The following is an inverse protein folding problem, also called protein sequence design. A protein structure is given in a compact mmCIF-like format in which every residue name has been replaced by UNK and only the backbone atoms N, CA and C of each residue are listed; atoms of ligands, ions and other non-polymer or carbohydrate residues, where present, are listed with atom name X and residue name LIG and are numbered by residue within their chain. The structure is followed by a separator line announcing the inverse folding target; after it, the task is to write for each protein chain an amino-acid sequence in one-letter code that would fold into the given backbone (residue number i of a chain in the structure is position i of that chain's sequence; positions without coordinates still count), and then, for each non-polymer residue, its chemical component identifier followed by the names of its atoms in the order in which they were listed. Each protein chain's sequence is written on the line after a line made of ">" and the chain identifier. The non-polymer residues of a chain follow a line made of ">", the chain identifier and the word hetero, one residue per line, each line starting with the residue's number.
data_IF_959542780688
#
_entry.id   IF_959542780688
#
_cell.length_a   1.000
_cell.length_b   1.000
_cell.length_c   1.000
_cell.angle_alpha   90.00
_cell.angle_beta   90.00
_cell.angle_gamma   90.00
#
_symmetry.space_group_name_H-M   'P 1'
#
loop_
_entity.id
_entity.type
_entity.pdbx_description
1 polymer ?
#
# COMPACT_ATOMS: atom_id res chain seq x y z
N UNK A 1 -0.33 -10.83 24.39
CA UNK A 1 1.44 -10.72 24.76
C UNK A 1 1.82 -9.36 24.79
N UNK A 2 2.41 -9.16 25.82
CA UNK A 2 2.86 -7.81 26.26
C UNK A 2 3.36 -7.15 25.06
N UNK A 3 2.93 -6.14 24.10
CA UNK A 3 3.78 -5.67 23.36
C UNK A 3 5.00 -4.55 23.83
N UNK A 4 5.55 -4.02 25.16
CA UNK A 4 6.18 -3.74 25.59
C UNK A 4 7.57 -4.55 25.77
N UNK A 5 7.76 -5.80 25.74
CA UNK A 5 8.83 -6.62 25.40
C UNK A 5 9.44 -6.58 24.08
N UNK A 6 8.70 -6.45 23.22
CA UNK A 6 9.76 -5.98 21.70
C UNK A 6 8.93 -5.16 20.57
N UNK A 7 8.09 -3.77 21.75
CA UNK A 7 8.20 -2.38 20.85
C UNK A 7 9.04 -1.00 21.77
N UNK A 8 10.24 -0.93 21.16
CA UNK A 8 10.62 0.52 21.84
C UNK A 8 9.64 1.81 21.35
N UNK A 9 8.95 2.01 22.62
CA UNK A 9 8.41 3.44 22.55
C UNK A 9 8.82 4.65 21.79
N UNK A 10 8.02 5.26 20.78
CA UNK A 10 8.72 6.65 20.44
C UNK A 10 9.39 7.81 21.57
N UNK A 11 10.12 8.31 20.85
CA UNK A 11 10.31 9.50 21.87
C UNK A 11 9.52 10.66 21.76
N UNK A 12 9.50 11.69 22.57
CA UNK A 12 8.53 12.78 23.07
C UNK A 12 9.32 13.57 22.47
N UNK A 13 8.85 14.62 21.36
CA UNK A 13 9.04 15.91 20.85
C UNK A 13 8.04 17.06 20.86
N UNK A 14 8.40 18.31 21.39
CA UNK A 14 7.74 19.56 21.51
C UNK A 14 7.17 19.69 20.20
N UNK A 15 5.94 19.86 19.87
CA UNK A 15 5.25 19.98 19.30
C UNK A 15 3.84 21.34 19.39
N UNK A 16 3.36 21.67 18.04
CA UNK A 16 2.51 22.76 18.25
C UNK A 16 1.37 22.24 18.10
N UNK A 17 0.23 23.24 18.69
CA UNK A 17 -1.39 22.41 19.06
C UNK A 17 -1.64 21.77 17.74
N UNK A 18 -0.98 22.61 16.59
CA UNK A 18 -2.18 22.81 14.91
C UNK A 18 -0.98 21.34 14.05
N UNK A 19 0.26 20.60 14.73
CA UNK A 19 1.10 19.97 14.25
C UNK A 19 0.45 18.42 14.94
N UNK A 20 0.24 17.80 13.67
CA UNK A 20 -0.06 15.90 13.94
C UNK A 20 0.50 15.37 15.54
N UNK A 21 2.23 15.73 16.04
CA UNK A 21 2.64 15.17 17.09
C UNK A 21 2.30 15.71 18.39
N UNK A 22 1.38 16.74 18.12
CA UNK A 22 0.53 17.33 19.63
C UNK A 22 -0.59 15.94 19.92
N UNK A 23 -1.45 15.09 18.80
CA UNK A 23 -2.11 14.33 19.07
C UNK A 23 -1.89 12.80 18.57
N UNK A 24 -0.83 12.30 18.37
CA UNK A 24 -0.26 11.28 18.55
C UNK A 24 -0.34 10.56 19.68
N UNK A 25 -0.61 9.31 19.34
CA UNK A 25 -0.71 8.57 20.88
C UNK A 25 0.24 7.32 20.82
N UNK A 26 0.30 6.28 21.64
CA UNK A 26 1.23 4.77 22.11
C UNK A 26 0.18 3.81 22.01
N UNK A 27 -0.90 3.56 22.36
CA UNK A 27 -1.73 3.06 22.65
C UNK A 27 -2.50 2.46 21.11
N UNK A 28 -2.57 1.29 20.92
CA UNK A 28 -3.69 0.55 19.54
C UNK A 28 -5.29 1.35 20.29
N UNK A 29 -5.78 1.98 19.51
CA UNK A 29 -7.16 2.54 19.79
C UNK A 29 -8.04 1.82 18.65
N UNK A 30 -9.10 1.50 19.18
CA UNK A 30 -10.61 1.61 17.96
C UNK A 30 -10.68 1.62 16.95
N UNK A 31 -11.31 1.59 15.69
CA UNK A 31 -10.57 2.14 14.45
C UNK A 31 -9.43 3.56 14.12
N UNK A 32 -8.34 3.33 14.52
CA UNK A 32 -7.19 4.14 14.42
C UNK A 32 -6.63 3.96 13.56
N UNK A 33 -5.43 4.47 12.91
CA UNK A 33 -4.08 4.24 12.11
C UNK A 33 -3.00 3.97 12.93
N UNK A 34 -2.38 3.19 13.01
CA UNK A 34 -1.26 2.68 13.85
C UNK A 34 -0.01 2.47 12.99
N UNK A 35 1.06 3.21 13.73
CA UNK A 35 2.15 3.47 12.64
C UNK A 35 2.99 2.56 13.60
N UNK A 36 3.86 1.62 12.74
CA UNK A 36 5.07 0.58 13.58
C UNK A 36 6.25 0.53 12.44
N UNK A 37 7.33 1.20 12.86
CA UNK A 37 8.30 0.87 12.45
C UNK A 37 9.22 0.10 12.55
N UNK A 38 9.98 -0.94 11.25
CA UNK A 38 10.55 -1.98 11.46
C UNK A 38 12.14 -1.67 10.92
N UNK A 39 12.96 -2.17 11.65
CA UNK A 39 14.45 -2.34 11.19
C UNK A 39 15.26 -3.30 10.96
N UNK A 40 14.19 -4.29 10.62
CA UNK A 40 14.53 -5.84 9.94
C UNK A 40 15.32 -5.57 8.55
N UNK A 41 15.90 -5.75 7.82
CA UNK A 41 16.32 -5.49 6.89
C UNK A 41 17.00 -7.04 5.86
N UNK A 42 16.73 -8.24 7.00
CA UNK A 42 17.56 -9.46 6.34
C UNK A 42 17.05 -9.63 5.63
N UNK A 43 15.55 -9.99 4.93
CA UNK A 43 14.91 -10.48 3.77
C UNK A 43 15.76 -9.23 2.63
N UNK A 44 16.65 -8.80 2.56
CA UNK A 44 16.86 -8.03 1.21
C UNK A 44 18.55 -8.02 2.05
N UNK A 45 19.17 -8.97 2.38
CA UNK A 45 20.35 -9.16 2.66
C UNK A 45 20.61 -7.82 3.42
N UNK A 46 20.41 -7.23 4.04
CA UNK A 46 20.77 -6.29 5.40
C UNK A 46 21.25 -6.72 6.51
N UNK A 47 21.02 -5.70 7.81
CA UNK A 47 21.02 -6.44 8.75
C UNK A 47 19.57 -6.26 9.85
N UNK A 48 19.98 -6.65 10.96
CA UNK A 48 18.62 -6.52 11.70
C UNK A 48 18.78 -6.37 12.76
N UNK A 49 19.77 -5.25 12.88
CA UNK A 49 19.67 -4.28 14.30
C UNK A 49 18.49 -3.25 14.32
N UNK A 50 18.48 -2.92 15.60
CA UNK A 50 17.06 -1.80 16.66
C UNK A 50 18.05 -0.76 15.67
N UNK A 51 17.41 -0.20 15.10
CA UNK A 51 17.38 1.16 14.25
C UNK A 51 16.72 2.35 14.88
N UNK A 52 17.01 3.57 14.97
CA UNK A 52 16.08 4.99 15.57
C UNK A 52 15.40 5.82 14.23
N UNK A 53 14.01 5.71 13.99
CA UNK A 53 13.32 6.54 13.22
C UNK A 53 13.33 7.87 13.97
N UNK A 54 13.67 8.25 14.80
CA UNK A 54 13.63 9.67 15.10
C UNK A 54 13.83 10.44 14.41
N UNK A 55 14.51 10.38 13.45
CA UNK A 55 14.61 11.38 12.57
C UNK A 55 13.53 11.78 10.74
N UNK A 56 12.59 10.83 10.91
CA UNK A 56 11.69 10.43 9.98
C UNK A 56 10.85 10.74 11.09
N UNK A 57 10.47 10.54 12.16
CA UNK A 57 9.40 11.06 13.17
C UNK A 57 9.57 12.64 13.59
N UNK A 58 10.47 13.40 13.47
CA UNK A 58 11.15 14.78 13.71
C UNK A 58 10.14 15.68 12.63
N UNK A 59 10.56 15.33 11.37
CA UNK A 59 10.08 15.72 10.57
C UNK A 59 8.17 15.49 10.26
N UNK A 60 7.91 13.66 10.47
CA UNK A 60 5.88 13.83 10.22
C UNK A 60 6.00 14.63 11.44
N UNK A 61 5.83 14.57 12.53
CA UNK A 61 5.13 15.35 14.10
C UNK A 61 5.00 16.44 13.80
N UNK A 62 6.16 17.49 13.22
CA UNK A 62 5.82 18.85 12.75
C UNK A 62 4.90 18.97 11.58
N UNK A 63 4.14 18.22 11.43
CA UNK A 63 3.09 18.33 9.72
C UNK A 63 1.79 18.84 10.21
N UNK A 64 0.99 19.01 9.62
CA UNK A 64 -0.46 19.69 10.05
C UNK A 64 -1.34 18.75 10.68
N UNK A 65 -1.70 18.61 11.67
CA UNK A 65 -2.91 17.72 11.21
C UNK A 65 -4.17 18.12 10.93
N UNK A 66 -4.61 18.99 9.90
CA UNK A 66 -5.62 19.31 9.51
C UNK A 66 -7.00 19.13 10.64
N UNK A 67 -7.86 19.03 9.94
CA UNK A 67 -9.27 18.28 11.07
C UNK A 67 -9.32 16.80 11.01
N UNK A 68 -7.87 16.18 11.13
CA UNK A 68 -8.39 14.94 11.20
C UNK A 68 -8.64 14.40 12.32
N UNK A 69 -9.73 13.37 12.07
CA UNK A 69 -10.83 12.72 13.28
C UNK A 69 -10.34 11.14 13.44
N UNK A 70 -9.72 10.31 12.76
CA UNK A 70 -9.01 9.45 12.93
C UNK A 70 -8.01 9.72 13.52
N UNK A 71 -8.30 9.25 15.02
CA UNK A 71 -6.15 8.44 15.78
C UNK A 71 -5.43 8.12 15.01
N UNK A 72 -4.57 8.73 15.53
CA UNK A 72 -3.09 8.31 14.58
C UNK A 72 -2.37 7.96 15.57
N UNK A 73 -2.17 6.45 15.63
CA UNK A 73 -0.92 5.68 16.89
C UNK A 73 -0.03 5.65 16.15
N UNK A 74 1.54 5.97 17.40
CA UNK A 74 2.90 5.26 16.65
C UNK A 74 2.89 4.79 18.21
N UNK A 75 3.19 3.23 17.71
CA UNK A 75 3.47 2.14 18.49
C UNK A 75 4.63 2.17 18.74
N UNK A 76 5.46 3.02 17.75
CA UNK A 76 7.19 2.97 17.76
C UNK A 76 7.97 1.96 17.29
N UNK A 77 9.01 1.53 17.27
CA UNK A 77 10.04 0.78 16.52
C UNK A 77 10.24 -1.05 17.32
N UNK A 78 9.96 -1.92 16.20
CA UNK A 78 9.78 -3.15 16.57
C UNK A 78 11.03 -3.89 16.53
N UNK A 79 11.24 -4.27 17.62
CA UNK A 79 12.31 -5.05 17.94
C UNK A 79 12.54 -6.52 17.27
N UNK A 80 13.59 -6.67 16.03
CA UNK A 80 14.11 -7.39 15.65
C UNK A 80 13.99 -8.75 16.66
N UNK A 81 13.31 -9.58 16.05
CA UNK A 81 13.29 -11.13 16.43
C UNK A 81 15.12 -11.38 16.64
N UNK A 82 15.61 -12.60 17.07
CA UNK A 82 16.59 -13.04 16.67
C UNK A 82 16.73 -13.77 15.44
N UNK A 83 15.93 -14.01 15.02
CA UNK A 83 15.72 -14.80 13.59
C UNK A 83 15.18 -14.05 12.65
N UNK A 84 14.92 -13.67 11.41
CA UNK A 84 14.25 -12.91 10.62
C UNK A 84 12.44 -14.03 10.31
N UNK A 85 12.17 -15.13 10.86
CA UNK A 85 10.92 -15.89 11.49
C UNK A 85 10.70 -15.16 12.35
N UNK A 86 11.42 -15.22 13.54
CA UNK A 86 11.40 -14.99 14.40
C UNK A 86 10.80 -13.01 14.69
N UNK A 87 10.86 -12.28 14.13
CA UNK A 87 10.34 -11.08 12.97
C UNK A 87 9.60 -11.24 12.59
N UNK A 88 8.98 -11.37 11.62
CA UNK A 88 8.27 -11.96 11.00
C UNK A 88 6.49 -12.40 12.10
N UNK A 89 7.15 -13.00 12.38
CA UNK A 89 6.31 -13.73 13.78
C UNK A 89 5.76 -12.87 14.73
N UNK A 90 6.49 -12.02 15.68
CA UNK A 90 5.86 -10.70 16.42
C UNK A 90 5.21 -9.93 15.44
N UNK A 91 5.95 -9.65 14.20
CA UNK A 91 4.95 -8.52 13.64
C UNK A 91 3.62 -8.65 13.30
N UNK A 92 3.34 -10.39 13.05
CA UNK A 92 2.19 -10.95 12.53
C UNK A 92 1.25 -10.83 13.64
N UNK A 93 1.69 -11.06 15.31
CA UNK A 93 1.11 -10.66 16.36
C UNK A 93 0.50 -9.13 16.61
N UNK A 94 1.24 -8.01 15.95
CA UNK A 94 1.01 -7.22 16.63
C UNK A 94 -0.17 -6.47 15.13
N UNK A 95 0.19 -6.97 13.99
CA UNK A 95 -0.49 -7.05 13.26
C UNK A 95 -2.22 -7.60 13.54
N UNK A 96 -2.54 -8.65 13.92
CA UNK A 96 -3.54 -9.65 14.60
C UNK A 96 -4.43 -8.43 15.66
N UNK A 97 -3.21 -7.59 16.96
CA UNK A 97 -3.82 -6.92 17.68
C UNK A 97 -4.21 -6.23 16.92
N UNK A 98 -3.76 -5.27 15.77
CA UNK A 98 -4.54 -4.05 15.40
C UNK A 98 -5.58 -4.61 14.60
N UNK A 99 -5.96 -5.85 14.12
CA UNK A 99 -7.00 -6.00 13.05
C UNK A 99 -8.48 -6.26 14.12
N UNK A 100 -7.80 -7.03 15.37
CA UNK A 100 -8.98 -7.01 16.47
C UNK A 100 -9.84 -5.86 16.73
N UNK A 101 -8.85 -4.90 17.15
CA UNK A 101 -9.30 -3.66 16.90
C UNK A 101 -9.81 -2.64 15.76
N UNK A 102 -9.73 -3.07 14.74
CA UNK A 102 -10.35 -2.89 13.43
C UNK A 102 -9.66 -1.11 13.22
N UNK A 103 -7.91 -1.68 13.74
CA UNK A 103 -7.15 -0.71 13.61
C UNK A 103 -6.40 -0.38 12.26
N UNK A 104 -6.22 0.18 11.08
CA UNK A 104 -5.07 -0.23 9.83
C UNK A 104 -3.33 0.14 10.62
N UNK A 105 -2.98 -1.22 10.52
CA UNK A 105 -1.81 -0.84 10.96
C UNK A 105 -0.67 -0.55 9.36
N UNK A 106 -0.26 0.40 9.73
CA UNK A 106 0.97 0.70 8.10
C UNK A 106 2.15 0.46 9.01
N UNK A 107 3.06 -0.49 7.99
CA UNK A 107 4.49 -1.09 8.71
C UNK A 107 5.05 0.45 7.35
N UNK A 108 6.21 0.54 8.84
CA UNK A 108 7.26 1.81 7.75
C UNK A 108 9.17 0.59 8.03
N UNK A 109 9.53 1.22 6.95
CA UNK A 109 10.98 0.32 7.29
C UNK A 109 10.58 -1.16 6.81
N UNK A 110 11.67 -1.73 6.95
CA UNK A 110 12.52 -3.26 6.97
C UNK A 110 12.47 -3.92 5.32
N UNK A 111 12.77 -4.92 4.99
CA UNK A 111 12.79 -5.45 4.09
C UNK A 111 11.38 -5.78 3.12
N UNK A 112 11.18 -5.46 2.26
CA UNK A 112 10.11 -5.38 1.31
C UNK A 112 9.21 -7.33 1.52
N UNK A 113 10.04 -8.55 1.99
CA UNK A 113 9.69 -9.79 2.64
C UNK A 113 8.42 -9.42 3.89
N UNK A 114 8.58 -8.50 4.53
CA UNK A 114 7.46 -8.31 5.60
C UNK A 114 5.99 -8.18 4.98
N UNK A 115 5.35 -7.81 3.69
CA UNK A 115 4.36 -8.05 3.26
C UNK A 115 3.84 -8.95 3.30
N UNK A 116 4.92 -10.37 3.13
CA UNK A 116 4.30 -11.70 3.62
C UNK A 116 3.54 -11.59 4.80
N UNK A 117 3.99 -10.70 6.20
CA UNK A 117 3.58 -10.67 7.63
C UNK A 117 2.59 -9.72 7.40
N UNK A 118 2.35 -9.10 6.76
CA UNK A 118 0.93 -7.76 6.44
C UNK A 118 -0.49 -8.87 5.77
N UNK A 119 0.25 -9.69 4.80
CA UNK A 119 -0.65 -10.71 3.71
C UNK A 119 -1.19 -11.35 4.87
N UNK A 120 -0.38 -12.63 5.26
CA UNK A 120 -0.61 -13.55 6.26
C UNK A 120 -1.54 -13.41 7.22
N UNK A 121 -1.05 -11.90 7.95
CA UNK A 121 -2.07 -11.73 9.23
C UNK A 121 -3.48 -11.24 8.70
N UNK A 122 -3.42 -10.30 7.67
CA UNK A 122 -4.65 -9.78 7.19
C UNK A 122 -5.63 -11.33 6.33
N UNK A 123 -5.25 -11.99 5.89
CA UNK A 123 -5.57 -13.02 5.35
C UNK A 123 -6.24 -14.33 6.73
N UNK A 124 -6.10 -14.23 7.75
CA UNK A 124 -6.48 -14.90 8.59
C UNK A 124 -7.51 -14.01 9.22
N UNK A 125 -7.78 -12.64 9.49
CA UNK A 125 -8.92 -12.15 9.69
C UNK A 125 -10.13 -12.05 8.78
N UNK A 126 -9.59 -11.87 7.28
CA UNK A 126 -10.29 -11.44 6.03
C UNK A 126 -10.26 -12.24 4.81
N UNK A 127 -10.52 -13.18 4.05
CA UNK A 127 -10.57 -13.78 2.98
C UNK A 127 -10.48 -12.60 1.26
N UNK A 128 -10.45 -13.89 0.43
CA UNK A 128 -10.20 -12.59 -0.48
C UNK A 128 -10.10 -11.41 -0.79
N UNK A 129 -8.68 -11.40 -0.20
CA UNK A 129 -8.32 -10.26 -0.36
C UNK A 129 -7.63 -9.71 -1.60
N UNK A 130 -8.24 -8.10 -1.80
CA UNK A 130 -7.38 -7.13 -2.95
C UNK A 130 -6.00 -6.60 -2.37
N UNK A 131 -4.70 -7.12 -3.30
CA UNK A 131 -3.64 -7.14 -2.79
C UNK A 131 -2.90 -5.62 -3.83
N UNK A 132 -2.59 -4.82 -3.66
CA UNK A 132 -1.76 -3.79 -4.63
C UNK A 132 -0.62 -3.56 -4.31
N UNK A 133 0.23 -3.82 -5.20
CA UNK A 133 2.06 -3.45 -4.99
C UNK A 133 2.30 -2.51 -5.84
N UNK A 134 3.12 -1.43 -5.23
CA UNK A 134 4.06 -0.38 -6.16
C UNK A 134 5.33 -1.66 -5.57
N UNK A 135 5.92 -1.82 -6.72
CA UNK A 135 7.65 -1.93 -7.15
C UNK A 135 8.32 -1.82 -8.46
N UNK A 136 9.29 -1.89 -7.85
CA UNK A 136 9.79 -1.76 -9.40
C UNK A 136 10.01 -3.26 -10.52
N UNK A 137 10.01 -4.10 -9.12
CA UNK A 137 10.27 -5.11 -9.59
C UNK A 137 9.07 -6.54 -9.69
N UNK A 138 8.92 -7.65 -10.11
CA UNK A 138 8.50 -8.66 -10.07
C UNK A 138 9.43 -9.96 -9.92
N UNK A 139 9.03 -10.18 -8.65
CA UNK A 139 10.46 -11.82 -8.31
C UNK A 139 9.42 -12.93 -7.61
N UNK A 140 9.43 -13.90 -8.13
CA UNK A 140 8.50 -14.91 -8.18
C UNK A 140 9.58 -16.31 -7.79
N UNK A 141 10.67 -15.83 -7.42
CA UNK A 141 11.46 -17.25 -7.34
C UNK A 141 10.63 -17.91 -6.31
N UNK A 142 11.27 -19.15 -6.48
CA UNK A 142 11.14 -20.54 -5.46
C UNK A 142 12.05 -20.38 -4.22
N UNK A 143 11.51 -20.88 -3.14
CA UNK A 143 12.38 -20.82 -2.12
C UNK A 143 11.76 -20.62 -0.51
N UNK A 144 12.52 -21.88 0.69
CA UNK A 144 12.03 -22.31 1.59
C UNK A 144 11.98 -20.82 2.37
N UNK A 145 13.04 -20.06 2.51
CA UNK A 145 13.10 -18.83 3.41
C UNK A 145 12.15 -17.69 2.72
N UNK A 146 11.70 -16.86 3.02
CA UNK A 146 10.89 -16.00 2.99
C UNK A 146 11.95 -14.40 2.77
N UNK A 147 12.10 -13.90 1.88
CA UNK A 147 12.61 -13.28 1.18
C UNK A 147 12.51 -11.96 -0.04
N UNK A 148 13.07 -10.73 -0.02
CA UNK A 148 12.53 -10.14 -1.25
C UNK A 148 12.13 -10.57 -2.75
N UNK A 149 12.33 -11.64 -2.90
CA UNK A 149 12.68 -12.32 -4.06
C UNK A 149 11.88 -13.52 -3.98
N UNK A 150 11.21 -13.97 -2.62
CA UNK A 150 10.75 -15.60 -2.45
C UNK A 150 8.83 -14.90 -2.04
N UNK A 151 8.91 -14.01 -1.11
CA UNK A 151 7.95 -13.56 -0.61
C UNK A 151 6.35 -13.62 -1.44
N UNK A 152 6.00 -13.31 -2.38
CA UNK A 152 5.16 -13.20 -2.89
C UNK A 152 5.09 -14.49 -3.89
N UNK A 153 5.94 -15.81 -4.09
CA UNK A 153 5.40 -17.02 -4.64
C UNK A 153 4.84 -17.77 -3.59
N UNK A 154 5.34 -17.45 -2.42
CA UNK A 154 5.00 -18.19 -0.77
C UNK A 154 3.65 -17.58 -0.63
N UNK A 155 3.05 -16.81 -1.07
CA UNK A 155 1.99 -15.85 -0.92
C UNK A 155 1.09 -16.74 -1.53
N UNK A 156 0.70 -16.39 -3.32
CA UNK A 156 0.34 -17.37 -4.26
C UNK A 156 0.46 -18.82 -4.10
N UNK A 157 1.37 -19.34 -3.48
CA UNK A 157 1.48 -20.84 -3.37
C UNK A 157 1.05 -21.59 -2.13
N UNK A 158 0.82 -20.80 -1.31
CA UNK A 158 0.42 -20.76 0.21
C UNK A 158 -1.12 -21.39 0.01
N UNK A 159 -1.46 -22.88 0.35
CA UNK A 159 -3.04 -23.27 0.30
C UNK A 159 -4.20 -22.65 0.72
N UNK A 160 -3.51 -22.19 1.80
CA UNK A 160 -4.39 -21.37 3.08
C UNK A 160 -4.53 -20.19 2.35
N UNK A 161 -4.07 -19.27 1.87
CA UNK A 161 -3.98 -18.14 1.26
C UNK A 161 -5.61 -17.83 0.24
N UNK A 162 -6.34 -16.68 0.37
CA UNK A 162 -7.26 -16.27 -0.24
C UNK A 162 -6.94 -14.87 -0.91
N UNK A 163 -6.32 -15.04 -2.35
CA UNK A 163 -6.30 -13.82 -2.91
C UNK A 163 -7.86 -13.96 -4.38
N UNK A 164 -8.46 -12.50 -4.23
CA UNK A 164 -9.14 -12.20 -5.05
C UNK A 164 -8.81 -11.08 -6.56
N UNK A 165 -7.50 -10.49 -5.98
CA UNK A 165 -7.05 -10.37 -7.05
C UNK A 165 -5.62 -9.58 -6.47
N UNK A 166 -4.68 -9.36 -7.56
CA UNK A 166 -3.31 -9.00 -7.74
C UNK A 166 -3.11 -8.14 -8.87
N UNK A 167 -2.63 -6.81 -8.23
CA UNK A 167 -2.61 -5.68 -9.14
C UNK A 167 -0.64 -5.43 -8.69
N UNK A 168 0.21 -5.53 -9.85
CA UNK A 168 1.33 -4.96 -9.47
C UNK A 168 1.34 -3.77 -10.07
N UNK A 169 1.67 -2.80 -9.70
CA UNK A 169 2.14 -1.35 -10.17
C UNK A 169 3.83 -1.14 -10.49
N UNK A 170 3.94 -0.25 -11.38
CA UNK A 170 5.27 0.73 -11.11
C UNK A 170 6.78 -0.01 -11.54
N UNK A 171 6.28 -1.66 -12.00
CA UNK A 171 7.59 -2.02 -12.71
C UNK A 171 8.14 -1.63 -13.94
N UNK A 172 9.17 -2.21 -13.73
CA UNK A 172 10.55 -1.67 -14.64
C UNK A 172 11.41 -2.90 -15.63
N UNK A 173 10.75 -2.75 -17.19
CA UNK A 173 11.20 -3.86 -17.95
C UNK A 173 12.23 -4.25 -17.42
N UNK A 174 13.40 -3.13 -17.32
CA UNK A 174 14.78 -3.61 -17.66
C UNK A 174 15.55 -3.77 -16.21
N UNK A 175 14.64 -4.04 -15.09
CA UNK A 175 14.68 -4.53 -14.09
C UNK A 175 14.37 -6.00 -13.90
N UNK A 176 13.49 -6.63 -14.71
CA UNK A 176 12.46 -7.86 -14.67
C UNK A 176 12.78 -8.77 -15.58
N UNK A 177 12.47 -10.02 -15.40
CA UNK A 177 12.89 -10.95 -16.12
C UNK A 177 11.20 -11.55 -17.01
N UNK A 178 11.72 -11.90 -17.92
CA UNK A 178 10.39 -11.76 -18.84
C UNK A 178 9.58 -12.58 -19.04
N UNK A 179 9.79 -13.87 -18.04
CA UNK A 179 9.15 -14.98 -18.14
C UNK A 179 8.48 -15.17 -16.78
N UNK A 180 8.80 -14.11 -15.60
CA UNK A 180 7.73 -13.69 -14.52
C UNK A 180 7.05 -12.48 -14.85
N UNK A 181 7.30 -11.60 -15.85
CA UNK A 181 6.19 -10.79 -16.40
C UNK A 181 4.81 -11.86 -17.25
N UNK A 182 5.22 -12.46 -17.51
CA UNK A 182 4.63 -13.48 -18.54
C UNK A 182 3.30 -14.49 -17.80
N UNK A 183 4.25 -15.12 -16.60
CA UNK A 183 3.43 -15.90 -15.42
C UNK A 183 2.04 -15.32 -14.42
N UNK A 184 2.48 -13.31 -14.41
CA UNK A 184 1.68 -12.75 -13.72
C UNK A 184 0.66 -12.59 -14.85
N UNK A 185 0.79 -12.80 -15.65
CA UNK A 185 -0.26 -12.64 -16.77
C UNK A 185 -0.93 -13.72 -16.94
N UNK A 186 -0.52 -14.51 -16.82
CA UNK A 186 -1.14 -16.13 -17.42
C UNK A 186 -2.17 -16.48 -16.01
N UNK A 187 -1.57 -15.95 -15.14
CA UNK A 187 -2.79 -16.05 -13.78
C UNK A 187 -3.83 -14.96 -13.20
N UNK A 188 -3.75 -14.42 -14.80
CA UNK A 188 -4.77 -12.99 -14.79
C UNK A 188 -4.78 -11.87 -13.83
N UNK A 189 -3.38 -11.83 -13.26
CA UNK A 189 -3.08 -10.45 -12.69
C UNK A 189 -3.12 -9.42 -13.35
N UNK A 190 -3.24 -8.37 -12.47
CA UNK A 190 -3.08 -7.15 -13.51
C UNK A 190 -1.34 -6.16 -13.11
N UNK A 191 -0.45 -5.88 -14.23
CA UNK A 191 0.42 -5.62 -14.00
C UNK A 191 0.83 -4.18 -14.63
N UNK A 192 1.12 -3.17 -14.30
CA UNK A 192 1.12 -1.80 -14.73
C UNK A 192 2.50 -1.03 -14.73
N UNK A 193 3.29 -0.56 -15.73
CA UNK A 193 4.33 -0.09 -16.00
C UNK A 193 4.67 0.96 -15.44
N UNK A 194 5.74 1.69 -15.25
CA UNK A 194 5.78 2.69 -14.03
C UNK A 194 5.58 4.09 -15.22
N UNK A 195 5.62 3.62 -16.83
CA UNK A 195 5.30 4.97 -17.28
C UNK A 195 3.90 5.01 -17.91
N UNK A 196 2.99 4.13 -17.24
CA UNK A 196 1.43 4.31 -16.96
C UNK A 196 1.36 4.78 -16.16
N UNK A 197 2.33 4.92 -14.73
CA UNK A 197 1.79 5.78 -13.64
C UNK A 197 2.24 6.94 -13.52
N UNK A 198 2.48 7.31 -14.47
CA UNK A 198 3.65 9.37 -14.20
C UNK A 198 2.82 9.98 -14.84
N UNK A 199 2.76 11.23 -13.91
CA UNK A 199 1.84 12.17 -14.23
C UNK A 199 0.25 12.46 -13.77
N UNK A 200 -0.19 11.24 -13.89
CA UNK A 200 -1.63 11.15 -13.06
C UNK A 200 -1.85 9.99 -12.41
N UNK A 201 -2.89 9.95 -11.23
CA UNK A 201 -2.90 8.68 -10.75
C UNK A 201 -3.91 8.21 -10.88
N UNK A 202 -5.10 8.98 -12.14
CA UNK A 202 -6.33 8.71 -12.89
C UNK A 202 -6.46 6.92 -12.83
N UNK A 203 -5.34 7.23 -14.24
CA UNK A 203 -5.41 5.95 -14.97
C UNK A 203 -5.25 4.71 -13.94
N UNK A 204 -4.67 4.66 -12.67
CA UNK A 204 -4.60 3.83 -12.01
C UNK A 204 -4.69 3.49 -10.38
N UNK A 205 -6.03 4.67 -9.96
CA UNK A 205 -6.79 4.73 -9.41
C UNK A 205 -7.37 3.68 -9.12
N UNK A 206 -8.04 3.25 -9.94
CA UNK A 206 -9.27 1.85 -9.68
C UNK A 206 -8.27 0.61 -9.38
N UNK A 207 -6.98 0.51 -9.43
CA UNK A 207 -6.34 -0.04 -8.76
C UNK A 207 -6.29 -0.41 -6.93
N UNK A 208 -6.70 0.79 -6.30
CA UNK A 208 -6.67 1.12 -5.04
C UNK A 208 -7.71 1.11 -4.65
N UNK A 209 -8.90 2.03 -5.74
CA UNK A 209 -10.38 1.73 -4.84
C UNK A 209 -10.50 0.70 -3.84
N UNK A 210 -10.53 -0.54 -4.40
CA UNK A 210 -11.02 -1.86 -3.33
C UNK A 210 -9.76 -1.89 -2.55
N UNK A 211 -8.90 -2.34 -2.67
CA UNK A 211 -7.85 -2.85 -2.41
C UNK A 211 -8.00 -2.97 -1.08
N UNK A 212 -7.80 -4.11 0.12
CA UNK A 212 -7.95 -4.35 1.25
C UNK A 212 -6.18 -3.93 2.03
N UNK A 213 -5.06 -4.47 1.17
CA UNK A 213 -3.56 -4.72 1.44
C UNK A 213 -3.27 -3.73 0.09
N UNK A 214 -2.14 -2.58 0.89
CA UNK A 214 -1.19 -1.96 -0.04
C UNK A 214 -0.08 -2.16 1.07
N UNK A 215 1.11 -2.59 -0.26
CA UNK A 215 2.83 -2.72 -0.27
C UNK A 215 3.55 -1.45 -0.93
N UNK A 216 4.29 -0.51 -0.74
CA UNK A 216 5.03 0.17 -1.79
C UNK A 216 6.55 -0.30 -1.11
N UNK A 217 6.81 -0.97 -2.12
CA UNK A 217 8.38 -1.28 -1.93
C UNK A 217 9.64 0.28 -2.74
N UNK A 218 9.76 1.01 -1.76
CA UNK A 218 10.86 2.64 -1.67
C UNK A 218 12.22 2.28 -2.93
N UNK A 219 12.06 0.68 -3.64
CA UNK A 219 12.79 0.76 -4.46
C UNK A 219 12.12 1.10 -5.82
N UNK A 220 10.81 1.37 -5.62
CA UNK A 220 9.80 2.05 -6.92
C UNK A 220 10.05 3.55 -6.76
N UNK A 221 10.71 4.33 -6.15
CA UNK A 221 10.88 5.83 -5.77
C UNK A 221 11.82 6.29 -6.36
N UNK A 222 12.48 7.40 -7.51
CA UNK A 222 13.59 7.31 -7.63
C UNK A 222 14.43 8.53 -6.76
N UNK A 223 15.32 8.07 -6.81
CA UNK A 223 16.79 8.83 -5.85
C UNK A 223 17.24 9.75 -6.58
N UNK A 224 17.76 10.40 -5.64
CA UNK A 224 18.69 12.18 -6.42
C UNK A 224 20.06 11.99 -5.97
N UNK A 225 20.37 12.57 -5.26
CA UNK A 225 21.47 13.06 -4.54
C UNK A 225 22.22 11.91 -3.74
N UNK A 226 21.34 11.02 -3.04
CA UNK A 226 21.62 10.17 -1.96
C UNK A 226 20.40 8.97 -2.77
N UNK A 227 20.81 7.60 -1.76
CA UNK A 227 19.71 6.75 -1.37
C UNK A 227 18.57 6.69 -0.80
N UNK A 228 17.32 7.03 -1.28
CA UNK A 228 16.29 6.98 -0.67
C UNK A 228 15.67 5.66 -0.26
N UNK A 229 16.11 4.66 -0.74
CA UNK A 229 15.63 3.36 -0.79
C UNK A 229 17.14 1.88 -0.11
N UNK A 230 16.82 0.92 0.11
CA UNK A 230 18.20 0.25 -0.25
C UNK A 230 18.76 -0.08 -1.11
N UNK A 231 17.79 -0.48 -2.88
CA UNK A 231 18.25 -0.99 -3.65
C UNK A 231 17.90 0.37 -4.59
N UNK A 232 18.43 1.88 -4.44
CA UNK A 232 18.26 2.97 -5.06
C UNK A 232 18.54 2.79 -6.52
N UNK A 233 17.26 3.44 -7.08
CA UNK A 233 17.37 3.80 -8.58
C UNK A 233 17.32 5.19 -8.78
N UNK A 234 17.77 5.40 -10.45
CA UNK A 234 18.02 6.73 -10.95
C UNK A 234 16.47 7.29 -11.68
N UNK A 235 15.62 5.83 -11.90
CA UNK A 235 14.38 5.95 -12.27
C UNK A 235 13.52 5.70 -11.52
N UNK A 236 12.33 6.01 -11.32
CA UNK A 236 11.25 5.84 -10.50
C UNK A 236 10.07 7.05 -10.18
N UNK A 237 8.75 6.58 -9.57
CA UNK A 237 7.99 7.68 -9.27
C UNK A 237 8.57 9.12 -8.25
N UNK A 238 8.81 9.73 -8.99
CA UNK A 238 9.22 11.21 -8.51
C UNK A 238 8.33 11.25 -7.11
N UNK A 239 8.72 12.66 -6.26
CA UNK A 239 8.47 12.92 -4.97
C UNK A 239 7.28 13.48 -5.40
N UNK A 240 6.54 13.81 -5.74
CA UNK A 240 5.63 14.08 -6.09
C UNK A 240 4.27 13.25 -6.79
N UNK A 241 4.47 12.41 -7.16
CA UNK A 241 3.73 11.06 -7.69
C UNK A 241 3.83 10.38 -6.65
N UNK A 242 4.60 9.86 -5.61
CA UNK A 242 4.39 8.87 -4.36
C UNK A 242 3.73 9.76 -3.62
N UNK A 243 3.67 10.85 -3.32
CA UNK A 243 2.86 11.15 -2.84
C UNK A 243 1.26 11.40 -3.11
N UNK A 244 1.03 11.43 -4.26
CA UNK A 244 -0.25 11.41 -4.68
C UNK A 244 -0.76 10.03 -4.27
N UNK A 245 0.04 8.51 -5.05
CA UNK A 245 0.22 7.48 -4.80
C UNK A 245 -0.28 7.08 -3.05
N UNK A 246 0.38 7.85 -2.14
CA UNK A 246 -0.06 7.32 -0.72
C UNK A 246 -1.31 8.13 -0.85
N UNK A 247 -1.65 9.01 -1.11
CA UNK A 247 -3.06 9.65 -0.83
C UNK A 247 -3.98 9.05 -1.39
N UNK A 248 -4.07 8.19 -2.98
CA UNK A 248 -4.69 7.37 -3.62
C UNK A 248 -5.23 5.93 -2.51
N UNK A 249 -4.03 5.23 -2.02
CA UNK A 249 -4.05 4.59 -1.41
C UNK A 249 -4.76 4.69 0.16
N UNK A 250 -4.90 5.68 1.09
CA UNK A 250 -5.41 6.52 1.90
C UNK A 250 -7.22 6.16 1.13
N UNK A 251 -7.57 6.38 0.17
CA UNK A 251 -8.87 6.85 -0.19
C UNK A 251 -9.31 5.52 -0.65
N UNK A 252 -8.54 4.66 -0.74
CA UNK A 252 -9.42 3.14 -0.61
C UNK A 252 -10.39 2.88 0.12
N UNK A 253 -11.51 2.09 0.30
CA UNK A 253 -12.75 1.92 0.35
C UNK A 253 -12.53 0.91 1.38
N UNK A 254 -11.64 -0.20 1.06
CA UNK A 254 -11.37 -1.58 1.87
C UNK A 254 -9.93 -1.08 2.57
N UNK A 255 -9.28 -0.32 2.72
CA UNK A 255 -8.29 -0.31 3.10
C UNK A 255 -7.91 -0.94 4.31
N UNK A 256 -7.58 -2.16 4.89
CA UNK A 256 -7.17 -2.63 6.00
C UNK A 256 -5.82 -2.67 6.95
N UNK A 257 -4.78 -3.15 5.47
CA UNK A 257 -3.32 -2.57 5.83
C UNK A 257 -2.34 -1.79 5.25
N UNK A 258 -1.50 -1.53 5.14
CA UNK A 258 0.01 -0.89 4.56
C UNK A 258 0.89 -1.12 5.04
N UNK A 259 1.99 -1.04 3.80
CA UNK A 259 3.22 -1.56 4.16
C UNK A 259 4.06 -0.60 3.15
N UNK A 260 5.64 0.38 3.26
CA UNK A 260 6.36 1.17 2.89
C UNK A 260 7.82 0.91 4.17
N UNK A 261 8.07 -0.58 2.61
CA UNK A 261 9.24 -1.12 2.75
C UNK A 261 10.67 -0.79 1.85
N UNK A 262 11.78 -1.32 2.24
CA UNK A 262 12.67 -0.97 1.48
C UNK A 262 13.33 0.65 1.67
N UNK A 263 12.79 1.39 2.71
CA UNK A 263 13.30 3.17 3.10
C UNK A 263 14.77 2.62 3.99
N UNK A 264 16.02 3.49 2.89
CA UNK A 264 17.39 3.35 3.40
C UNK A 264 17.02 4.18 5.10
N UNK A 265 17.15 3.38 6.36
CA UNK A 265 17.11 3.57 7.55
C UNK A 265 18.56 4.41 7.20
N UNK A 266 19.56 3.80 6.70
CA UNK A 266 21.02 4.46 7.08
C UNK A 266 20.98 6.16 6.53
N UNK A 267 19.92 6.64 5.86
CA UNK A 267 19.92 7.72 4.97
C UNK A 267 20.09 8.91 6.47
N UNK A 268 21.02 9.54 6.30
CA UNK A 268 21.12 11.06 7.25
C UNK A 268 20.68 12.00 6.22
N UNK A 269 20.43 12.51 4.93
CA UNK A 269 19.67 13.57 4.10
C UNK A 269 18.41 13.86 4.88
N UNK A 270 18.04 14.48 5.21
CA UNK A 270 17.02 14.96 5.85
C UNK A 270 15.85 15.16 4.94
N UNK A 271 16.02 15.48 3.61
CA UNK A 271 15.26 14.97 2.50
C UNK A 271 14.30 13.95 2.34
N UNK A 272 14.85 12.78 2.36
CA UNK A 272 14.93 11.78 2.61
C UNK A 272 13.63 11.54 3.36
N UNK A 273 13.94 11.63 4.90
CA UNK A 273 13.40 11.51 5.96
C UNK A 273 12.03 12.77 5.67
N UNK A 274 12.01 13.84 4.99
CA UNK A 274 10.99 14.71 4.86
C UNK A 274 9.80 13.74 3.64
N UNK A 275 11.00 13.36 3.09
CA UNK A 275 9.82 12.36 1.92
C UNK A 275 8.85 11.73 2.79
N UNK A 276 9.71 10.36 3.54
CA UNK A 276 8.62 9.55 4.04
C UNK A 276 8.05 9.95 4.74
N UNK A 277 8.48 11.36 5.85
CA UNK A 277 7.45 11.84 6.17
C UNK A 277 5.97 12.30 5.73
N UNK A 278 5.88 12.64 4.56
CA UNK A 278 5.44 13.65 3.55
C UNK A 278 4.36 11.68 3.30
N UNK A 279 4.88 10.81 2.62
CA UNK A 279 4.12 9.80 2.72
C UNK A 279 3.23 9.37 3.35
N UNK A 280 3.88 9.55 4.51
CA UNK A 280 3.10 8.61 5.75
C UNK A 280 1.76 9.78 5.92
N UNK A 281 2.25 10.81 5.61
CA UNK A 281 1.19 12.07 6.15
C UNK A 281 0.42 12.12 5.08
N UNK A 282 0.11 11.73 3.48
CA UNK A 282 -0.45 12.14 2.14
C UNK A 282 -2.08 10.90 2.92
N UNK A 283 -1.04 9.48 3.04
CA UNK A 283 -2.16 8.50 3.24
C UNK A 283 -2.75 8.67 4.44
N UNK A 284 -2.39 9.23 5.61
CA UNK A 284 -3.45 9.37 6.87
C UNK A 284 -4.59 10.33 6.07
N UNK A 285 -4.14 11.12 5.26
CA UNK A 285 -4.87 12.10 4.54
C UNK A 285 -6.24 11.34 4.01
N UNK A 286 -5.63 11.06 2.87
CA UNK A 286 -6.80 9.49 2.41
C UNK A 286 -7.67 9.20 3.07
N UNK A 287 -6.96 8.58 4.28
CA UNK A 287 -7.41 8.20 5.05
C UNK A 287 -8.94 8.96 5.54
N UNK A 288 -8.33 9.38 6.04
CA UNK A 288 -9.66 10.44 6.62
C UNK A 288 -10.53 10.90 5.88
N UNK A 289 -10.02 11.34 4.40
CA UNK A 289 -11.03 12.10 2.98
C UNK A 289 -12.40 11.23 3.09
N UNK A 290 -11.58 9.72 2.99
CA UNK A 290 -12.37 8.53 2.69
C UNK A 290 -13.57 8.34 3.79
N UNK A 291 -13.30 8.75 5.24
CA UNK A 291 -13.93 8.08 5.96
C UNK A 291 -15.25 9.56 6.25
N UNK A 292 -15.01 10.85 5.20
CA UNK A 292 -16.09 11.23 5.50
C UNK A 292 -16.84 11.23 4.07
N UNK A 293 -16.43 10.44 3.18
CA UNK A 293 -17.17 10.35 2.03
C UNK A 293 -18.82 10.07 2.08
N UNK A 294 -19.93 10.31 2.14
CA UNK A 294 -21.70 9.90 2.20
C UNK A 294 -21.71 8.41 2.20
N UNK A 295 -22.25 7.92 2.71
CA UNK A 295 -22.83 6.38 2.77
C UNK A 295 -23.76 6.03 1.46
N UNK A 296 -24.54 7.07 1.33
CA UNK A 296 -25.26 6.87 0.30
C UNK A 296 -24.70 7.46 -0.94
N UNK A 297 -24.45 6.17 -1.93
CA UNK A 297 -24.35 7.12 -2.58
C UNK A 297 -24.96 7.00 -4.02
N UNK A 298 -24.96 7.97 -5.45
CA UNK A 298 -26.03 7.57 -6.79
C UNK A 298 -24.79 7.88 -7.55
N UNK A 299 -25.32 7.11 -8.80
CA UNK A 299 -24.71 6.85 -9.88
C UNK A 299 -25.78 7.28 -11.52
N UNK A 300 -24.87 7.58 -12.14
CA UNK A 300 -24.97 7.47 -13.09
C UNK A 300 -25.11 6.63 -14.33
N UNK A 301 -25.75 6.06 -15.21
CA UNK A 301 -25.75 4.52 -15.79
C UNK A 301 -25.38 4.85 -17.41
N UNK A 302 -24.91 4.43 -17.81
CA UNK A 302 -24.24 4.85 -18.95
C UNK A 302 -24.01 3.22 -20.14
N UNK A 303 -25.13 2.96 -21.20
CA UNK A 303 -24.58 2.16 -22.04
C UNK A 303 -24.09 2.20 -23.26
N UNK A 304 -23.19 1.11 -23.04
CA UNK A 304 -22.60 1.06 -24.71
C UNK A 304 -22.39 -0.09 -25.45
N UNK A 305 -22.67 0.32 -26.79
CA UNK A 305 -22.84 -1.45 -27.78
C UNK A 305 -21.42 -1.00 -27.99
N UNK A 306 -20.76 -2.51 -28.36
CA UNK A 306 -19.27 -2.66 -28.93
C UNK A 306 -19.78 -3.79 -29.44
N UNK A 307 -19.63 -4.39 -31.29
CA UNK A 307 -20.35 -5.57 -31.61
C UNK A 307 -21.36 -5.98 -31.47
N UNK A 308 -22.32 -5.72 -31.39
CA UNK A 308 -23.57 -5.78 -30.66
C UNK A 308 -23.84 -6.45 -29.58
N UNK A 309 -22.70 -5.96 -28.81
CA UNK A 309 -22.92 -5.94 -27.47
C UNK A 309 -22.80 -5.23 -26.28
N UNK A 310 -24.15 -4.96 -25.64
CA UNK A 310 -24.50 -3.83 -24.52
C UNK A 310 -23.14 -4.20 -23.28
N UNK A 311 -22.78 -2.81 -22.84
CA UNK A 311 -21.47 -2.58 -21.61
C UNK A 311 -22.33 -1.69 -20.72
N UNK A 312 -22.46 -1.63 -19.23
CA UNK A 312 -22.86 -1.03 -18.74
C UNK A 312 -21.68 0.02 -17.55
N UNK A 313 -21.40 1.40 -17.80
CA UNK A 313 -20.74 1.88 -16.74
C UNK A 313 -21.50 2.83 -16.25
N UNK A 314 -21.03 2.64 -14.72
CA UNK A 314 -22.01 3.46 -13.82
C UNK A 314 -20.74 4.59 -13.08
N UNK A 315 -21.03 6.21 -13.13
CA UNK A 315 -20.71 7.10 -12.74
C UNK A 315 -20.81 7.52 -11.35
N UNK A 316 -20.32 7.54 -10.33
CA UNK A 316 -20.58 7.93 -8.98
C UNK A 316 -20.72 9.46 -9.00
N UNK A 317 -21.96 10.12 -8.21
CA UNK A 317 -22.29 11.84 -8.82
C UNK A 317 -21.23 12.67 -7.70
N UNK A 318 -21.31 12.25 -6.79
CA UNK A 318 -20.18 12.68 -5.51
C UNK A 318 -18.61 12.80 -6.42
N UNK A 319 -17.78 11.54 -6.19
CA UNK A 319 -16.89 11.19 -6.47
C UNK A 319 -16.35 11.44 -8.03
N UNK A 320 -17.14 11.34 -8.44
CA UNK A 320 -16.74 11.00 -10.19
C UNK A 320 -16.93 9.96 -10.93
N UNK A 321 -15.82 8.92 -10.29
CA UNK A 321 -15.54 7.56 -9.99
C UNK A 321 -16.20 6.58 -10.74
N UNK A 322 -15.90 6.17 -11.77
CA UNK A 322 -16.23 5.01 -12.50
C UNK A 322 -16.65 3.50 -12.33
N UNK A 323 -17.31 3.03 -12.57
CA UNK A 323 -17.32 1.35 -12.19
C UNK A 323 -17.86 0.71 -13.73
N UNK A 324 -17.35 -0.32 -13.82
CA UNK A 324 -18.28 -1.40 -15.46
C UNK A 324 -18.88 -2.75 -14.25
N UNK A 325 -19.83 -2.52 -14.80
CA UNK A 325 -20.49 -3.88 -14.67
C UNK A 325 -22.17 -3.31 -14.65
N UNK A 326 -23.40 -4.32 -14.84
CA UNK A 326 -24.48 -4.38 -14.61
C UNK A 326 -25.30 -4.65 -13.57
N UNK A 327 -24.38 -5.30 -12.55
CA UNK A 327 -25.02 -5.31 -11.11
C UNK A 327 -25.79 -3.85 -10.21
N UNK A 328 -26.99 -4.29 -9.63
CA UNK A 328 -27.26 -3.15 -9.03
C UNK A 328 -26.69 -2.39 -7.73
N UNK A 329 -25.82 -4.00 -7.03
CA UNK A 329 -24.72 -3.71 -5.41
C UNK A 329 -23.37 -2.96 -6.64
N UNK A 330 -23.14 -1.83 -6.62
CA UNK A 330 -21.84 -1.29 -6.86
C UNK A 330 -20.91 -2.08 -6.49
N UNK A 331 -20.64 -2.86 -5.49
CA UNK A 331 -19.67 -3.52 -4.60
C UNK A 331 -19.21 -4.56 -5.96
N UNK A 332 -20.58 -5.33 -6.42
CA UNK A 332 -19.91 -6.25 -7.47
C UNK A 332 -20.05 -5.69 -8.91
N UNK A 333 -19.33 -4.42 -9.01
CA UNK A 333 -18.88 -3.88 -10.05
C UNK A 333 -17.91 -3.18 -10.14
N UNK A 334 -16.74 -3.73 -11.34
CA UNK A 334 -15.47 -3.53 -11.43
C UNK A 334 -15.15 -1.60 -11.65
N UNK A 335 -14.31 -1.14 -10.28
CA UNK A 335 -13.41 -0.30 -10.71
C UNK A 335 -12.89 0.19 -11.65
N UNK A 336 -13.28 1.46 -12.45
CA UNK A 336 -12.70 1.59 -13.77
C UNK A 336 -12.45 3.21 -13.88
N UNK A 337 -11.32 3.53 -14.71
CA UNK A 337 -11.29 4.76 -15.08
C UNK A 337 -12.01 5.57 -16.32
N UNK A 338 -12.17 6.96 -16.27
CA UNK A 338 -13.07 7.64 -17.44
C UNK A 338 -12.44 7.27 -18.74
N UNK A 339 -11.34 7.05 -18.62
CA UNK A 339 -10.24 6.72 -19.88
C UNK A 339 -10.86 5.28 -20.36
N UNK A 340 -11.04 4.27 -19.60
CA UNK A 340 -11.53 3.00 -20.18
C UNK A 340 -13.16 2.93 -20.67
N UNK A 341 -13.84 3.88 -20.20
CA UNK A 341 -15.09 4.30 -20.63
C UNK A 341 -15.10 5.23 -21.95
N UNK A 342 -13.99 5.97 -22.09
CA UNK A 342 -14.16 6.84 -23.10
C UNK A 342 -13.46 5.75 -24.44
N UNK A 343 -12.70 5.22 -24.13
CA UNK A 343 -12.26 3.93 -25.08
C UNK A 343 -13.39 2.78 -25.37
N UNK A 344 -14.23 2.05 -24.38
CA UNK A 344 -15.14 1.30 -25.10
C UNK A 344 -15.96 2.10 -26.05
N UNK A 345 -16.15 3.49 -25.75
CA UNK A 345 -16.90 4.22 -26.84
C UNK A 345 -16.30 4.64 -28.05
N UNK A 346 -15.46 4.14 -28.74
CA UNK A 346 -14.76 3.76 -29.81
C UNK A 346 -14.41 2.80 -30.17
N UNK A 347 -15.33 1.55 -29.10
CA UNK A 347 -15.10 0.41 -29.53
C UNK A 347 -14.25 -0.85 -28.87
N UNK A 348 -13.03 -0.07 -28.21
CA UNK A 348 -12.06 -1.13 -27.25
C UNK A 348 -12.50 -0.91 -25.89
N UNK A 349 -12.56 -2.12 -25.54
CA UNK A 349 -13.37 -3.11 -23.83
C UNK A 349 -11.98 -3.58 -23.95
N UNK A 350 -11.21 -2.77 -22.53
CA UNK A 350 -10.13 -2.99 -21.85
C UNK A 350 -9.98 -4.56 -21.48
N UNK A 351 -9.55 -5.70 -21.53
CA UNK A 351 -9.70 -7.10 -21.17
C UNK A 351 -9.65 -7.42 -19.66
N UNK A 352 -9.38 -6.44 -19.17
CA UNK A 352 -9.44 -5.98 -17.51
C UNK A 352 -11.04 -6.35 -16.90
N UNK A 353 -11.76 -5.74 -17.94
CA UNK A 353 -13.22 -5.36 -17.37
C UNK A 353 -13.69 -6.63 -17.58
N UNK A 354 -13.27 -7.47 -18.76
CA UNK A 354 -14.40 -8.51 -19.07
C UNK A 354 -14.04 -10.33 -18.55
N UNK A 355 -13.05 -9.95 -17.66
CA UNK A 355 -12.21 -11.29 -16.72
C UNK A 355 -13.84 -11.34 -15.85
N UNK A 356 -14.72 -12.34 -15.99
CA UNK A 356 -15.68 -13.05 -15.30
C UNK A 356 -15.31 -14.55 -14.80
#
# INVERSE_FOLDING_TARGET
>A
MDFEDFIISPRNFKTENWQIGSRITKEIKEDSIVLLFVSDYRGANGEGEVQDFTAVRKEFYKLSQLDFEIPVVDLGDLVSGKTIQDSHYILQEVLSACHYNRAIPVIIGGSNDFAFSLFSALNFHQKNINYTQISNSISLKQGEEINEHTFLSKIFGAKNFSIKNYHHLGYQKHLNEVDSIKLIKEVEFDIIRLAEMMNSTEKTEPFFRKADLVTVNCDAIESFSDAFSMNPQVNGLNRREICAYMKEIGLSENLKSVGIFNYNIYSENQLNHQLLAQMIWYLIEGINIQKTHPKERHYEIFYVLIDDRQYVFKRDTFSNLWYFGDDDNIENCIPCSRKDFDEAKKGWLSTRLTKI
#
